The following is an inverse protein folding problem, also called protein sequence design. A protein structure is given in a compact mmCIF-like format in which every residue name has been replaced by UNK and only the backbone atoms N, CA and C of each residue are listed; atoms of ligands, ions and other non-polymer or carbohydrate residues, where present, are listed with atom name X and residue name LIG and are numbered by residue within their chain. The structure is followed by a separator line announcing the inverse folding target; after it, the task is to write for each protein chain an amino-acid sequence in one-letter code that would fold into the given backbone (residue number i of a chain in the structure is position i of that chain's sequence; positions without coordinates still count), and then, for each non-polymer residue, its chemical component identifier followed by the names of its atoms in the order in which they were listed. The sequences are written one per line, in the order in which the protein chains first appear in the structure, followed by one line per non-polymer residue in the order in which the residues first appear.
data_IF_817271936556
#
_entry.id   IF_817271936556
#
_cell.length_a   1.000
_cell.length_b   1.000
_cell.length_c   1.000
_cell.angle_alpha   90.00
_cell.angle_beta   90.00
_cell.angle_gamma   90.00
#
_symmetry.space_group_name_H-M   'P 1'
#
loop_
_entity.id
_entity.type
_entity.pdbx_description
1 polymer ?
#
# COMPACT_ATOMS: atom_id res chain seq x y z
N UNK A 1 3.80 -43.75 -12.75
CA UNK A 1 3.21 -42.80 -14.01
C UNK A 1 2.50 -42.47 -11.98
N UNK A 2 3.05 -41.62 -11.77
CA UNK A 2 2.31 -40.96 -10.08
C UNK A 2 2.88 -39.94 -9.64
N UNK A 3 4.43 -39.70 -9.44
CA UNK A 3 4.77 -37.93 -8.67
C UNK A 3 3.91 -36.98 -10.00
N UNK A 4 3.71 -36.73 -11.09
CA UNK A 4 3.32 -35.97 -12.16
C UNK A 4 2.01 -35.52 -11.92
N UNK A 5 1.13 -37.01 -11.36
CA UNK A 5 -0.29 -36.65 -11.16
C UNK A 5 -0.77 -35.89 -9.57
N UNK A 6 0.27 -35.96 -8.88
CA UNK A 6 0.19 -35.60 -7.43
C UNK A 6 0.56 -33.92 -7.50
N UNK A 7 1.54 -33.84 -8.13
CA UNK A 7 1.92 -32.29 -8.54
C UNK A 7 0.48 -31.41 -8.82
N UNK A 8 -0.02 -32.05 -10.15
CA UNK A 8 -1.11 -31.46 -10.93
C UNK A 8 -2.73 -31.39 -9.77
N UNK A 9 -2.51 -32.21 -9.12
CA UNK A 9 -3.51 -32.35 -7.46
C UNK A 9 -3.00 -30.96 -6.76
N UNK A 10 -1.77 -30.77 -6.71
CA UNK A 10 -1.50 -30.18 -5.59
C UNK A 10 -1.28 -28.30 -6.47
N UNK A 11 -1.15 -29.03 -7.44
CA UNK A 11 -1.64 -26.96 -8.23
C UNK A 11 -2.68 -26.85 -8.15
N UNK A 12 -3.75 -27.49 -8.71
CA UNK A 12 -5.02 -27.62 -8.30
C UNK A 12 -6.03 -27.01 -7.36
N UNK A 13 -5.13 -27.65 -6.47
CA UNK A 13 -5.62 -27.36 -5.17
C UNK A 13 -4.84 -25.95 -4.42
N UNK A 14 -3.91 -25.45 -4.88
CA UNK A 14 -3.07 -24.61 -4.49
C UNK A 14 -3.96 -23.17 -5.42
N UNK A 15 -4.00 -23.22 -6.71
CA UNK A 15 -5.30 -22.25 -7.31
C UNK A 15 -6.44 -22.05 -7.08
N UNK A 16 -7.23 -23.05 -6.18
CA UNK A 16 -8.53 -22.92 -5.89
C UNK A 16 -8.39 -22.24 -4.47
N UNK A 17 -7.38 -21.90 -3.42
CA UNK A 17 -6.99 -21.52 -2.57
C UNK A 17 -6.79 -20.30 -3.02
N UNK A 18 -5.99 -19.68 -3.96
CA UNK A 18 -5.30 -18.67 -4.62
C UNK A 18 -6.65 -17.49 -4.87
N UNK A 19 -7.82 -18.66 -5.60
CA UNK A 19 -9.04 -17.76 -5.78
C UNK A 19 -10.19 -17.48 -5.52
N UNK A 20 -10.28 -18.38 -4.42
CA UNK A 20 -11.39 -18.98 -3.46
C UNK A 20 -11.70 -17.41 -2.46
N UNK A 21 -11.03 -16.33 -2.85
CA UNK A 21 -11.75 -14.61 -2.57
C UNK A 21 -12.17 -13.72 -3.44
N UNK A 22 -11.53 -14.44 -5.02
CA UNK A 22 -11.63 -13.46 -6.07
C UNK A 22 -13.34 -14.52 -6.58
N UNK A 23 -14.26 -14.26 -5.62
CA UNK A 23 -15.59 -14.59 -6.59
C UNK A 23 -15.16 -13.76 -7.48
N UNK A 24 -15.58 -14.10 -9.17
CA UNK A 24 -15.82 -13.50 -9.86
C UNK A 24 -17.09 -12.79 -9.20
N UNK A 25 -17.04 -11.52 -9.16
CA UNK A 25 -18.09 -9.96 -9.38
C UNK A 25 -18.16 -9.60 -10.11
N UNK A 26 -19.46 -10.39 -11.05
CA UNK A 26 -20.16 -10.13 -12.44
C UNK A 26 -21.40 -10.10 -11.62
N UNK A 27 -21.93 -9.54 -10.96
CA UNK A 27 -23.05 -8.98 -9.96
C UNK A 27 -23.00 -8.29 -9.00
N UNK A 28 -22.25 -7.26 -8.75
CA UNK A 28 -22.86 -6.18 -8.16
C UNK A 28 -22.73 -4.96 -8.11
N UNK A 29 -23.91 -4.35 -8.96
CA UNK A 29 -24.63 -3.23 -9.21
C UNK A 29 -24.77 -2.77 -7.75
N UNK A 30 -23.67 -3.16 -6.99
CA UNK A 30 -23.24 -2.25 -5.70
C UNK A 30 -23.77 -0.82 -5.86
N UNK A 31 -24.99 -0.36 -5.61
CA UNK A 31 -24.91 0.79 -5.26
C UNK A 31 -24.02 1.31 -4.92
N UNK A 32 -23.17 2.01 -5.40
CA UNK A 32 -21.86 2.69 -4.71
C UNK A 32 -22.10 3.24 -3.47
N UNK A 33 -22.42 3.31 -2.19
CA UNK A 33 -22.75 4.21 -1.05
C UNK A 33 -21.32 4.66 -0.65
N UNK A 34 -21.73 6.23 -0.63
CA UNK A 34 -20.17 6.92 -0.96
C UNK A 34 -20.06 6.88 0.76
N UNK A 35 -18.52 5.71 0.61
CA UNK A 35 -17.95 5.19 1.69
C UNK A 35 -17.01 6.70 1.64
N UNK A 36 -17.18 7.72 2.13
CA UNK A 36 -16.42 9.03 2.48
C UNK A 36 -17.16 9.22 3.83
N UNK A 37 -16.50 9.17 4.87
CA UNK A 37 -16.45 9.47 6.22
C UNK A 37 -15.92 8.89 7.42
N UNK A 38 -15.17 8.99 6.84
CA UNK A 38 -13.97 8.61 7.97
C UNK A 38 -13.48 9.79 9.26
N UNK A 39 -13.56 10.87 8.49
CA UNK A 39 -13.12 12.10 9.63
C UNK A 39 -13.51 12.99 9.93
N UNK A 40 -14.90 13.22 9.22
CA UNK A 40 -15.32 14.10 9.13
C UNK A 40 -15.03 16.02 8.04
N UNK A 41 -14.00 15.20 7.45
CA UNK A 41 -13.39 16.15 6.32
C UNK A 41 -14.83 15.84 5.05
N UNK A 42 -15.42 16.93 4.23
CA UNK A 42 -15.60 16.98 2.92
C UNK A 42 -14.95 16.09 2.01
N UNK A 43 -15.76 15.35 1.02
CA UNK A 43 -14.52 14.72 0.27
C UNK A 43 -14.03 15.43 -1.04
N UNK A 44 -13.12 15.24 -1.76
CA UNK A 44 -12.52 15.88 -2.55
C UNK A 44 -12.61 16.20 -4.05
N UNK A 45 -13.94 15.26 -4.50
CA UNK A 45 -14.60 14.96 -5.30
C UNK A 45 -15.45 14.87 -5.16
N UNK A 46 -16.75 15.31 -5.70
CA UNK A 46 -18.58 14.87 -5.59
C UNK A 46 -18.80 14.80 -7.05
N UNK A 47 -19.00 13.63 -7.42
CA UNK A 47 -20.09 14.13 -8.49
C UNK A 47 -21.89 14.44 -8.44
N UNK A 48 -22.42 15.21 -8.86
CA UNK A 48 -23.59 15.58 -8.68
C UNK A 48 -24.72 15.38 -9.24
N UNK A 49 -24.04 14.76 -10.23
CA UNK A 49 -25.27 14.23 -11.52
C UNK A 49 -24.67 13.05 -12.57
N UNK A 50 -25.46 12.02 -12.48
CA UNK A 50 -25.08 11.11 -13.59
C UNK A 50 -24.39 10.19 -12.76
N UNK A 51 -24.35 8.89 -13.46
CA UNK A 51 -23.31 7.52 -13.21
C UNK A 51 -21.92 7.76 -13.86
N UNK A 52 -20.95 7.90 -13.81
CA UNK A 52 -19.97 8.19 -14.74
C UNK A 52 -19.47 6.80 -15.51
N UNK A 53 -19.30 6.65 -16.70
CA UNK A 53 -18.54 5.51 -17.45
C UNK A 53 -17.57 4.78 -16.73
N UNK A 54 -16.94 4.16 -17.04
CA UNK A 54 -15.50 3.07 -17.07
C UNK A 54 -14.16 4.31 -17.61
N UNK A 55 -14.99 4.72 -18.78
CA UNK A 55 -13.76 5.60 -19.65
C UNK A 55 -13.73 6.61 -18.73
N UNK A 56 -14.86 7.21 -18.30
CA UNK A 56 -14.25 8.60 -17.64
C UNK A 56 -13.58 8.22 -16.20
N UNK A 57 -13.98 7.26 -15.88
CA UNK A 57 -13.02 6.94 -14.20
C UNK A 57 -12.03 6.74 -14.65
N UNK A 58 -11.55 6.03 -16.22
CA UNK A 58 -10.29 5.76 -15.92
C UNK A 58 -9.70 7.20 -16.67
N UNK A 59 -10.39 8.15 -16.88
CA UNK A 59 -9.42 9.50 -17.28
C UNK A 59 -9.26 10.18 -16.02
N UNK A 60 -10.16 9.82 -15.52
CA UNK A 60 -9.79 10.75 -13.57
C UNK A 60 -8.74 10.24 -13.03
N UNK A 61 -8.36 8.96 -13.34
CA UNK A 61 -7.40 8.31 -12.42
C UNK A 61 -6.42 8.54 -13.08
N UNK A 62 -6.05 8.76 -14.94
CA UNK A 62 -4.93 9.19 -15.28
C UNK A 62 -4.31 10.35 -14.76
N UNK A 63 -5.32 11.39 -14.80
CA UNK A 63 -5.54 12.58 -14.36
C UNK A 63 -4.57 12.54 -13.18
N UNK A 64 -4.95 11.90 -12.05
CA UNK A 64 -4.91 12.11 -10.80
C UNK A 64 -3.26 11.57 -10.40
N UNK A 65 -3.19 10.29 -11.07
CA UNK A 65 -1.82 9.83 -11.32
C UNK A 65 -0.24 10.43 -11.75
N UNK A 66 -1.14 11.39 -12.59
CA UNK A 66 -0.14 12.22 -13.38
C UNK A 66 0.13 13.16 -12.16
N UNK A 67 -0.74 14.03 -12.18
CA UNK A 67 -0.77 15.06 -10.87
C UNK A 67 0.16 14.62 -9.71
N UNK A 68 0.01 13.53 -9.12
CA UNK A 68 0.45 12.84 -7.78
C UNK A 68 2.20 12.16 -8.31
N UNK A 69 2.19 11.86 -9.34
CA UNK A 69 3.93 11.65 -9.74
C UNK A 69 4.51 12.82 -10.17
N UNK A 70 3.83 14.42 -10.75
CA UNK A 70 4.64 15.48 -10.68
C UNK A 70 4.24 16.05 -8.98
N UNK A 71 3.65 15.44 -8.35
CA UNK A 71 4.26 16.00 -6.89
C UNK A 71 5.37 16.34 -6.61
N UNK A 72 5.71 17.31 -5.73
CA UNK A 72 7.29 17.44 -4.75
C UNK A 72 7.33 16.24 -3.99
N UNK A 73 8.08 15.82 -3.44
CA UNK A 73 8.21 14.98 -2.33
C UNK A 73 7.98 15.46 -1.18
N UNK A 74 7.16 14.66 -0.37
CA UNK A 74 6.27 15.20 1.11
C UNK A 74 7.76 15.26 1.65
N UNK A 75 7.37 16.61 2.75
CA UNK A 75 8.44 16.70 3.76
C UNK A 75 8.00 15.84 4.77
N UNK A 76 8.89 14.32 4.67
CA UNK A 76 8.24 13.59 5.60
C UNK A 76 9.38 14.03 6.84
N UNK A 77 9.67 15.64 7.12
CA UNK A 77 10.38 15.77 8.61
C UNK A 77 11.17 14.84 8.69
N UNK A 78 12.34 14.98 9.95
CA UNK A 78 13.30 14.09 10.36
C UNK A 78 12.92 12.89 10.71
N UNK A 79 13.68 11.86 10.38
CA UNK A 79 13.44 10.63 10.54
C UNK A 79 13.37 9.97 11.85
N UNK A 80 12.22 9.89 12.53
CA UNK A 80 12.15 9.40 13.92
C UNK A 80 12.49 7.92 13.97
N UNK A 81 13.79 7.90 14.50
CA UNK A 81 14.66 6.60 14.65
C UNK A 81 14.52 6.45 16.55
N UNK A 82 13.64 6.33 17.05
CA UNK A 82 13.31 6.12 18.46
C UNK A 82 12.75 4.63 18.79
N UNK A 83 13.30 4.10 19.04
CA UNK A 83 12.19 2.32 19.48
C UNK A 83 12.84 1.24 18.21
N UNK A 84 13.60 1.46 17.56
CA UNK A 84 14.26 0.57 16.20
C UNK A 84 14.45 -0.58 17.00
N UNK A 85 14.01 -1.60 17.20
CA UNK A 85 14.16 -3.06 17.76
C UNK A 85 16.03 -3.19 17.78
N UNK A 86 16.82 -2.97 16.82
CA UNK A 86 18.42 -2.70 16.03
C UNK A 86 18.69 -2.26 17.22
N UNK A 87 18.28 -0.79 17.85
CA UNK A 87 19.00 -0.05 18.97
C UNK A 87 18.92 -0.53 20.18
N UNK A 88 17.32 -1.41 20.92
CA UNK A 88 17.29 -1.71 21.62
C UNK A 88 18.39 -2.87 22.43
N UNK A 89 19.39 -3.19 21.56
CA UNK A 89 20.31 -4.28 21.99
C UNK A 89 21.55 -4.10 21.42
N UNK A 90 21.70 -2.37 21.50
CA UNK A 90 23.16 -2.28 20.87
C UNK A 90 24.17 -2.94 22.10
N UNK A 91 25.29 -3.42 21.70
CA UNK A 91 26.25 -3.91 22.39
C UNK A 91 27.47 -2.31 22.53
N UNK A 92 27.05 -1.79 21.92
CA UNK A 92 28.20 -0.69 22.00
C UNK A 92 28.22 0.08 23.06
N UNK A 93 29.60 0.21 24.02
CA UNK A 93 29.64 0.80 24.57
C UNK A 93 29.00 2.47 25.03
N UNK A 94 28.06 2.82 25.85
CA UNK A 94 27.80 4.33 26.23
C UNK A 94 28.43 5.35 25.35
N UNK A 95 29.83 5.40 25.34
CA UNK A 95 30.20 6.48 25.76
C UNK A 95 31.15 6.28 23.63
N UNK A 96 30.80 5.52 23.26
CA UNK A 96 31.51 5.16 22.33
C UNK A 96 31.22 6.22 20.80
N UNK A 97 32.03 6.98 20.32
CA UNK A 97 31.49 7.42 18.49
C UNK A 97 30.45 6.32 18.04
N UNK A 98 30.55 5.03 17.89
CA UNK A 98 29.78 4.42 17.46
C UNK A 98 28.69 4.40 17.95
N UNK A 99 28.27 4.79 18.90
CA UNK A 99 26.91 4.92 19.97
C UNK A 99 25.31 5.32 18.98
N UNK A 100 25.85 6.25 18.12
CA UNK A 100 24.93 6.88 17.46
C UNK A 100 25.29 6.73 15.95
N UNK A 101 25.02 5.77 15.21
CA UNK A 101 25.57 5.37 13.75
C UNK A 101 24.88 6.24 12.87
N UNK A 102 23.79 6.27 12.79
CA UNK A 102 23.40 7.30 11.70
C UNK A 102 23.84 9.13 12.50
N UNK A 103 24.50 9.44 13.19
CA UNK A 103 25.38 10.54 13.19
C UNK A 103 27.05 10.21 13.25
N UNK A 104 27.28 8.87 13.39
CA UNK A 104 28.87 8.79 13.20
C UNK A 104 29.39 9.10 11.85
N UNK A 105 28.44 8.87 10.64
CA UNK A 105 29.20 8.99 9.57
C UNK A 105 28.84 10.31 8.76
N UNK A 106 28.68 11.29 9.64
CA UNK A 106 28.61 12.93 9.05
C UNK A 106 30.08 13.49 9.45
N UNK A 107 30.82 13.87 8.40
CA UNK A 107 31.73 14.69 8.43
C UNK A 107 31.92 16.07 8.26
N UNK A 108 32.19 16.72 9.65
CA UNK A 108 32.49 18.31 10.02
C UNK A 108 33.87 18.88 9.21
#
# INVERSE_FOLDING_TARGET
MTIVAEEEVLAAAELDLATGDLAVDTASVADASPAAEADGRQPFLVIEKGAPSDADIAALVCVFTAAAAAAAPADNGPQDLWGRPTMLHRGSSPFSPYSYPQLSNLRF
#
